data_IF_141390908815
#
_entry.id   IF_141390908815
#
_cell.length_a   1.000
_cell.length_b   1.000
_cell.length_c   1.000
_cell.angle_alpha   90.00
_cell.angle_beta   90.00
_cell.angle_gamma   90.00
#
_symmetry.space_group_name_H-M   'P 1'
#
loop_
_entity.id
_entity.type
_entity.pdbx_description
1 polymer ?
#
# COMPACT_ATOMS: atom_id res chain seq x y z
N UNK A 1 22.61 -15.31 22.63
CA UNK A 1 21.42 -15.43 23.05
C UNK A 1 20.73 -17.00 23.50
N UNK A 2 20.09 -17.46 24.72
CA UNK A 2 19.96 -18.69 24.84
C UNK A 2 18.38 -18.54 24.25
N UNK A 3 18.28 -19.60 23.60
CA UNK A 3 17.09 -20.22 22.86
C UNK A 3 15.74 -19.90 24.09
N UNK A 4 15.82 -20.23 25.34
CA UNK A 4 15.31 -19.88 26.24
C UNK A 4 14.69 -18.47 26.62
N UNK A 5 15.20 -17.84 25.65
CA UNK A 5 15.12 -16.31 25.99
C UNK A 5 13.80 -15.76 24.75
N UNK A 6 13.70 -16.47 23.73
CA UNK A 6 12.51 -16.53 23.04
C UNK A 6 10.96 -16.54 23.56
N UNK A 7 10.79 -15.69 23.70
CA UNK A 7 9.51 -15.66 24.23
C UNK A 7 8.36 -16.41 23.58
N UNK A 8 7.60 -17.61 23.68
CA UNK A 8 7.07 -18.55 23.34
C UNK A 8 5.67 -17.40 22.78
N UNK A 9 5.47 -17.65 21.39
CA UNK A 9 4.33 -16.92 20.58
C UNK A 9 2.98 -16.67 20.93
N UNK A 10 2.33 -15.70 21.35
CA UNK A 10 0.64 -15.35 22.04
C UNK A 10 0.18 -16.60 20.83
N UNK A 11 -0.32 -17.64 22.19
CA UNK A 11 -1.95 -18.34 21.35
C UNK A 11 -2.49 -17.95 20.88
N UNK A 12 -2.80 -17.73 19.69
CA UNK A 12 -3.56 -17.31 18.72
C UNK A 12 -4.52 -18.37 18.62
N UNK A 13 -5.62 -18.03 18.91
CA UNK A 13 -7.07 -18.85 18.40
C UNK A 13 -7.85 -18.33 16.95
N UNK A 14 -7.42 -19.15 16.75
CA UNK A 14 -8.27 -19.67 15.07
C UNK A 14 -9.39 -18.89 14.94
N UNK A 15 -10.35 -19.17 15.57
CA UNK A 15 -11.72 -19.00 16.10
C UNK A 15 -11.67 -17.03 16.17
N UNK A 16 -10.87 -16.47 17.30
CA UNK A 16 -10.83 -15.29 17.31
C UNK A 16 -10.22 -14.51 16.30
N UNK A 17 -9.41 -15.09 15.27
CA UNK A 17 -9.06 -14.57 13.98
C UNK A 17 -9.56 -14.79 12.96
N UNK A 18 -11.09 -15.78 12.81
CA UNK A 18 -11.75 -15.17 11.83
C UNK A 18 -12.82 -14.66 12.31
N UNK A 19 -13.02 -14.52 13.45
CA UNK A 19 -14.13 -13.42 13.81
C UNK A 19 -13.72 -12.07 14.01
N UNK A 20 -12.48 -11.71 14.37
CA UNK A 20 -11.64 -10.14 13.81
C UNK A 20 -11.40 -10.61 12.36
N UNK A 21 -11.27 -11.19 11.14
CA UNK A 21 -11.62 -11.19 9.88
C UNK A 21 -12.83 -10.43 9.43
N UNK A 22 -13.91 -11.74 10.22
CA UNK A 22 -15.25 -10.95 9.37
C UNK A 22 -15.23 -9.34 9.89
N UNK A 23 -15.13 -8.93 10.69
CA UNK A 23 -15.66 -7.73 11.39
C UNK A 23 -14.74 -6.79 10.79
N UNK A 24 -13.40 -6.94 10.43
CA UNK A 24 -12.79 -5.83 9.53
C UNK A 24 -13.54 -5.94 8.07
N UNK A 25 -13.88 -7.28 7.33
CA UNK A 25 -14.52 -7.23 6.15
C UNK A 25 -15.74 -6.29 6.16
N UNK A 26 -16.92 -6.42 7.54
CA UNK A 26 -17.41 -5.23 7.55
C UNK A 26 -17.47 -4.31 6.93
N UNK A 27 -16.42 -3.24 7.98
CA UNK A 27 -15.66 -2.11 8.22
C UNK A 27 -15.35 -1.73 6.73
N UNK A 28 -14.45 -2.44 5.96
CA UNK A 28 -13.66 -2.37 4.82
C UNK A 28 -14.71 -1.49 3.93
N UNK A 29 -16.32 -2.02 3.41
CA UNK A 29 -16.92 -2.02 2.70
C UNK A 29 -17.19 -0.52 2.62
N UNK A 30 -17.29 0.36 3.77
CA UNK A 30 -18.29 1.18 4.61
C UNK A 30 -16.64 2.16 4.21
N UNK A 31 -15.60 1.98 4.38
CA UNK A 31 -14.28 2.99 3.99
C UNK A 31 -13.79 2.68 2.74
N UNK A 32 -14.44 1.72 1.59
CA UNK A 32 -14.35 1.88 0.08
C UNK A 32 -15.10 2.55 -0.57
N UNK A 33 -14.29 4.36 -0.09
CA UNK A 33 -15.31 5.37 -1.08
C UNK A 33 -14.16 6.06 -1.30
N UNK A 34 -15.10 7.08 -2.86
CA UNK A 34 -13.89 7.71 -3.26
C UNK A 34 -12.82 8.81 -3.00
N UNK A 35 -13.69 9.67 -1.62
CA UNK A 35 -12.53 10.40 -0.94
C UNK A 35 -11.26 9.01 -0.32
N UNK A 36 -11.40 8.13 0.59
CA UNK A 36 -10.33 7.29 1.49
C UNK A 36 -9.71 6.60 -0.25
N UNK A 37 -10.03 6.71 -1.33
CA UNK A 37 -9.27 6.35 -2.68
C UNK A 37 -8.06 6.77 -3.06
N UNK A 38 -8.60 8.61 -3.11
CA UNK A 38 -7.79 9.61 -3.20
C UNK A 38 -6.66 9.72 -2.32
N UNK A 39 -7.25 9.91 -1.13
CA UNK A 39 -6.05 9.49 0.03
C UNK A 39 -5.38 8.59 -0.12
N UNK A 40 -5.61 7.08 -0.31
CA UNK A 40 -4.97 6.15 -0.14
C UNK A 40 -3.75 6.42 -1.53
N UNK A 41 -4.36 7.04 -2.57
CA UNK A 41 -3.09 7.41 -3.80
C UNK A 41 -2.64 7.99 -3.72
N UNK A 42 -2.64 9.08 -2.49
CA UNK A 42 -1.16 10.02 -2.18
C UNK A 42 -0.95 9.85 -1.36
N UNK A 43 -0.51 8.51 -0.62
CA UNK A 43 0.28 7.52 0.07
C UNK A 43 1.27 6.32 -0.21
N UNK A 44 0.72 6.50 -1.52
CA UNK A 44 1.34 5.30 -2.85
C UNK A 44 3.00 5.78 -2.87
N UNK A 45 3.67 4.99 -2.33
CA UNK A 45 5.26 4.85 -2.78
C UNK A 45 5.47 4.08 -4.25
N UNK A 46 5.42 4.68 -5.45
CA UNK A 46 5.05 4.02 -6.71
C UNK A 46 6.08 3.70 -6.69
N UNK A 47 6.55 1.77 -6.89
CA UNK A 47 7.72 1.37 -6.88
C UNK A 47 7.54 0.79 -8.31
N UNK A 48 9.11 0.38 -8.60
CA UNK A 48 9.37 -0.29 -9.73
C UNK A 48 10.72 -1.20 -9.26
N UNK A 49 10.59 -2.25 -9.23
CA UNK A 49 11.55 -3.68 -8.65
C UNK A 49 12.12 -4.35 -9.67
N UNK A 50 11.65 -4.10 -11.36
CA UNK A 50 11.87 -4.94 -12.22
C UNK A 50 13.88 -5.02 -12.58
N UNK A 51 14.06 -6.69 -12.75
CA UNK A 51 15.23 -6.61 -13.31
C UNK A 51 16.26 -6.14 -14.30
N UNK A 52 15.04 -6.04 -14.83
CA UNK A 52 14.96 -4.48 -16.18
C UNK A 52 14.90 -3.80 -16.73
N UNK A 53 14.98 -3.24 -15.69
CA UNK A 53 14.41 -2.08 -15.58
C UNK A 53 15.47 -0.76 -15.64
N UNK A 54 15.55 -0.14 -16.69
CA UNK A 54 16.92 1.11 -17.45
C UNK A 54 15.86 1.97 -17.35
N UNK A 55 17.27 3.37 -18.01
CA UNK A 55 16.91 4.70 -17.80
C UNK A 55 16.04 5.02 -18.68
N UNK A 56 15.38 4.57 -19.42
CA UNK A 56 14.30 4.97 -20.51
C UNK A 56 12.53 4.53 -20.11
N UNK A 57 12.56 3.33 -19.58
CA UNK A 57 11.18 2.85 -18.49
C UNK A 57 11.13 3.34 -17.01
N UNK A 58 12.10 4.06 -16.37
CA UNK A 58 12.06 5.08 -15.26
C UNK A 58 11.92 6.03 -15.23
N UNK A 59 12.12 6.73 -16.82
CA UNK A 59 11.66 7.80 -17.20
C UNK A 59 10.45 7.97 -17.65
N UNK A 60 10.17 6.99 -18.07
CA UNK A 60 8.63 7.11 -18.31
C UNK A 60 7.67 7.04 -16.98
N UNK A 61 8.18 6.53 -15.95
CA UNK A 61 7.61 5.75 -14.73
C UNK A 61 7.77 7.70 -14.49
N UNK A 62 8.67 8.44 -14.13
CA UNK A 62 8.82 9.72 -13.36
C UNK A 62 7.66 10.50 -14.24
N UNK A 63 7.56 10.56 -15.74
CA UNK A 63 6.88 11.94 -16.36
C UNK A 63 5.36 11.21 -16.17
N UNK A 64 4.99 9.93 -16.10
CA UNK A 64 3.58 9.58 -15.88
C UNK A 64 3.22 9.93 -14.81
N UNK A 65 3.84 10.58 -13.33
CA UNK A 65 3.69 11.37 -12.18
C UNK A 65 3.79 12.28 -12.21
N UNK A 66 4.88 12.92 -12.89
CA UNK A 66 4.98 14.44 -12.97
C UNK A 66 3.75 14.89 -13.86
N UNK A 67 3.41 14.24 -15.04
CA UNK A 67 2.17 14.55 -15.58
C UNK A 67 1.01 14.44 -15.53
N UNK A 68 0.43 13.55 -14.17
CA UNK A 68 -0.48 12.67 -13.58
C UNK A 68 -1.49 14.36 -12.66
N UNK A 69 -1.03 15.02 -12.18
CA UNK A 69 -1.90 16.28 -11.28
C UNK A 69 -2.40 17.26 -12.58
N UNK A 70 -1.78 17.17 -13.90
CA UNK A 70 -2.36 17.98 -15.22
C UNK A 70 -3.51 17.23 -16.19
N UNK A 71 -3.49 16.01 -15.33
CA UNK A 71 -4.08 15.41 -16.18
C UNK A 71 -5.78 14.70 -15.33
N UNK A 72 -5.47 14.76 -13.81
CA UNK A 72 -6.34 14.56 -12.81
C UNK A 72 -5.99 15.61 -11.80
N UNK A 73 -6.52 16.77 -11.79
CA UNK A 73 -6.40 17.88 -10.86
C UNK A 73 -7.13 17.61 -9.24
N UNK A 74 -7.78 16.77 -9.16
CA UNK A 74 -8.79 16.53 -8.40
C UNK A 74 -8.19 15.31 -7.38
N UNK A 75 -7.17 14.91 -7.95
CA UNK A 75 -6.76 13.58 -6.96
C UNK A 75 -5.07 13.80 -6.89
N UNK A 76 -4.56 13.77 -5.56
CA UNK A 76 -3.25 13.98 -5.07
C UNK A 76 -2.42 12.98 -5.92
N UNK A 77 -1.21 13.57 -6.14
CA UNK A 77 -0.13 12.77 -7.10
C UNK A 77 0.26 11.67 -5.39
N UNK A 78 0.87 10.71 -6.30
CA UNK A 78 1.87 9.35 -5.27
C UNK A 78 2.79 10.39 -4.38
N UNK A 79 2.99 9.66 -3.31
CA UNK A 79 3.87 10.33 -2.14
C UNK A 79 5.24 9.97 -2.31
N UNK A 80 5.98 9.00 -3.41
CA UNK A 80 7.26 9.14 -3.60
C UNK A 80 7.36 7.85 -4.97
N UNK A 81 8.52 8.21 -5.72
CA UNK A 81 9.00 6.92 -6.38
C UNK A 81 9.63 6.28 -5.74
N UNK A 82 9.62 5.15 -5.80
CA UNK A 82 11.07 4.19 -5.73
C UNK A 82 11.11 3.28 -6.37
N UNK A 83 12.73 3.29 -7.09
CA UNK A 83 13.43 2.22 -8.06
C UNK A 83 14.90 1.64 -7.42
#
# INVERSE_FOLDING_TARGET
MKISDIKKTKDINPEDVKKEILEIKKKAKDLYTVENLKIIYGLIDLTSLNTTDNEENIKDLCRNVNQFPSVYPDIPNVAAICV
#
